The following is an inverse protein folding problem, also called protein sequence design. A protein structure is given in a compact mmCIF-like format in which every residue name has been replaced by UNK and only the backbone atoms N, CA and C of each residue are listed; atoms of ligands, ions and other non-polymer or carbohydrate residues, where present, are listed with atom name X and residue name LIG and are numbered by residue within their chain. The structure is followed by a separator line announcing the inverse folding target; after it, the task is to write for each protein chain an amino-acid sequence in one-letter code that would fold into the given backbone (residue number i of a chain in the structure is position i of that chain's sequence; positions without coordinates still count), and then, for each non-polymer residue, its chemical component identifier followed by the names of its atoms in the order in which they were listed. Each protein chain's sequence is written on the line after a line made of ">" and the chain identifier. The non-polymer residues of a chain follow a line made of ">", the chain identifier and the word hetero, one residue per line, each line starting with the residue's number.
data_IF_770050976471
#
_entry.id   IF_770050976471
#
_cell.length_a   1.000
_cell.length_b   1.000
_cell.length_c   1.000
_cell.angle_alpha   90.00
_cell.angle_beta   90.00
_cell.angle_gamma   90.00
#
_symmetry.space_group_name_H-M   'P 1'
#
loop_
_entity.id
_entity.type
_entity.pdbx_description
1 polymer ?
#
# COMPACT_ATOMS: atom_id res chain seq x y z
N UNK A 1 4.62 -18.41 -62.74
CA UNK A 1 5.64 -18.13 -62.29
C UNK A 1 6.04 -16.59 -61.89
N UNK A 2 5.70 -16.33 -60.57
CA UNK A 2 5.91 -14.37 -60.79
C UNK A 2 6.73 -14.47 -59.31
N UNK A 3 8.20 -13.98 -59.72
CA UNK A 3 9.17 -13.74 -58.69
C UNK A 3 9.41 -12.09 -58.18
N UNK A 4 9.03 -11.90 -57.01
CA UNK A 4 9.35 -10.71 -56.53
C UNK A 4 10.74 -10.06 -56.93
N UNK A 5 11.08 -9.26 -56.89
CA UNK A 5 12.15 -8.20 -56.07
C UNK A 5 11.83 -7.30 -55.51
N UNK A 6 11.99 -7.15 -54.31
CA UNK A 6 11.60 -6.10 -53.34
C UNK A 6 12.99 -5.08 -53.45
N UNK A 7 13.08 -3.85 -53.51
CA UNK A 7 13.84 -2.57 -53.75
C UNK A 7 14.23 -2.42 -52.24
N UNK A 8 15.78 -2.65 -51.94
CA UNK A 8 16.34 -1.86 -50.78
C UNK A 8 16.57 -0.55 -50.21
N UNK A 9 16.12 0.03 -50.23
CA UNK A 9 16.31 1.52 -49.57
C UNK A 9 16.14 1.78 -48.14
N UNK A 10 17.42 2.17 -47.85
CA UNK A 10 17.71 2.93 -46.62
C UNK A 10 17.37 2.76 -45.15
N UNK A 11 17.80 2.14 -44.42
CA UNK A 11 17.76 1.88 -42.88
C UNK A 11 18.99 3.24 -42.21
N UNK A 12 17.91 4.33 -41.71
CA UNK A 12 18.86 5.62 -41.20
C UNK A 12 19.42 4.63 -39.92
N UNK A 13 20.61 5.09 -39.67
CA UNK A 13 20.96 4.92 -38.64
C UNK A 13 20.18 5.81 -37.42
N UNK A 14 19.73 4.85 -36.66
CA UNK A 14 19.52 5.78 -35.50
C UNK A 14 19.99 5.25 -33.91
N UNK A 15 20.58 6.12 -33.11
CA UNK A 15 21.57 5.71 -32.48
C UNK A 15 20.70 5.28 -31.04
N UNK A 16 21.01 3.80 -30.87
CA UNK A 16 20.26 2.60 -29.89
C UNK A 16 20.60 4.21 -28.71
N UNK A 17 19.64 4.50 -28.18
CA UNK A 17 19.22 4.62 -26.36
C UNK A 17 19.62 3.44 -25.92
N UNK A 18 20.99 4.20 -25.12
CA UNK A 18 20.56 3.44 -23.93
C UNK A 18 19.90 3.13 -22.98
N UNK A 19 19.48 1.77 -23.27
CA UNK A 19 18.47 1.28 -22.27
C UNK A 19 19.12 1.52 -20.64
N UNK A 20 18.30 2.58 -20.11
CA UNK A 20 19.08 2.62 -18.74
C UNK A 20 17.82 1.19 -18.15
N UNK A 21 19.01 0.26 -17.60
CA UNK A 21 18.18 -0.60 -16.50
C UNK A 21 18.11 0.34 -15.05
N UNK A 22 16.64 0.33 -15.03
CA UNK A 22 16.34 1.21 -13.74
C UNK A 22 16.84 0.07 -13.25
N UNK A 23 18.02 -0.01 -12.20
CA UNK A 23 18.01 -1.54 -10.90
C UNK A 23 16.62 -0.68 -9.96
N UNK A 24 16.16 -2.10 -10.12
CA UNK A 24 15.17 -1.96 -8.57
C UNK A 24 15.60 -1.84 -7.65
N UNK A 25 15.46 -0.37 -6.78
CA UNK A 25 16.30 -0.13 -5.25
C UNK A 25 15.72 -1.36 -4.45
N UNK A 26 16.59 -1.27 -3.77
CA UNK A 26 16.65 -2.81 -3.08
C UNK A 26 15.51 -2.38 -1.68
N UNK A 27 14.88 -3.18 -2.12
CA UNK A 27 12.84 -3.13 -1.63
C UNK A 27 13.44 -2.48 0.54
N UNK A 28 12.62 -1.57 1.11
CA UNK A 28 12.66 -1.20 2.48
C UNK A 28 12.40 -2.21 3.15
N UNK A 29 13.51 -2.81 4.21
CA UNK A 29 13.08 -3.63 5.27
C UNK A 29 12.67 -3.00 6.11
N UNK A 30 11.27 -3.69 6.47
CA UNK A 30 10.76 -3.31 7.99
C UNK A 30 11.47 -4.31 8.92
N UNK A 31 11.45 -4.18 10.07
CA UNK A 31 11.30 -5.19 10.69
C UNK A 31 10.35 -5.28 11.83
N UNK A 32 10.12 -6.88 12.39
CA UNK A 32 8.93 -6.99 13.41
C UNK A 32 9.55 -7.35 14.86
N UNK A 33 8.90 -6.75 15.55
CA UNK A 33 9.46 -7.28 17.23
C UNK A 33 8.76 -8.24 17.99
N UNK A 34 9.26 -9.04 18.35
CA UNK A 34 8.32 -9.97 19.28
C UNK A 34 7.73 -9.27 20.53
N UNK A 35 6.48 -9.19 20.78
CA UNK A 35 6.07 -9.06 22.49
C UNK A 35 5.21 -10.32 23.13
N UNK A 36 5.18 -9.83 24.60
CA UNK A 36 4.89 -10.74 24.98
C UNK A 36 3.43 -10.32 26.16
N UNK A 37 2.94 -8.97 25.93
CA UNK A 37 2.09 -8.18 26.11
C UNK A 37 1.70 -7.16 24.56
N UNK A 38 0.60 -7.71 24.06
CA UNK A 38 0.10 -6.87 23.02
C UNK A 38 -0.22 -5.77 23.30
N UNK A 39 -0.03 -4.70 22.32
CA UNK A 39 -0.47 -3.40 22.28
C UNK A 39 -2.28 -3.56 22.19
N UNK A 40 -3.18 -2.53 22.98
CA UNK A 40 -4.62 -1.94 23.10
C UNK A 40 -4.47 -1.62 21.60
N UNK A 41 -5.78 -2.12 21.18
CA UNK A 41 -6.42 -1.50 19.56
C UNK A 41 -7.58 -0.93 20.07
N UNK A 42 -6.87 0.28 20.23
CA UNK A 42 -8.00 1.45 20.30
C UNK A 42 -7.60 2.42 19.18
N UNK A 43 -7.09 2.78 18.54
CA UNK A 43 -6.37 3.36 17.08
C UNK A 43 -5.11 4.51 17.84
N UNK A 44 -4.68 4.55 18.90
CA UNK A 44 -3.72 5.31 19.65
C UNK A 44 -2.43 5.21 19.90
N UNK A 45 -1.87 5.02 18.68
CA UNK A 45 -0.07 4.51 18.45
C UNK A 45 0.87 5.49 19.18
N UNK A 46 0.59 6.53 19.10
CA UNK A 46 1.20 7.44 19.99
C UNK A 46 1.38 6.93 21.53
N UNK A 47 0.11 6.76 22.12
CA UNK A 47 -0.28 6.51 23.36
C UNK A 47 -0.03 5.11 24.03
N UNK A 48 0.29 4.15 23.56
CA UNK A 48 0.75 2.85 24.14
C UNK A 48 2.24 2.60 23.96
N UNK A 49 2.84 2.39 24.77
CA UNK A 49 4.26 1.78 25.31
C UNK A 49 4.84 0.81 24.59
N UNK A 50 4.12 0.06 24.03
CA UNK A 50 4.71 -1.03 23.27
C UNK A 50 4.94 -0.45 22.13
N UNK A 51 4.48 0.38 21.45
CA UNK A 51 4.91 1.17 20.21
C UNK A 51 6.26 1.44 20.07
N UNK A 52 5.83 2.84 21.08
CA UNK A 52 6.85 3.41 22.05
C UNK A 52 8.60 2.90 21.53
N UNK A 53 8.26 1.26 21.79
CA UNK A 53 9.85 1.00 22.27
C UNK A 53 9.74 0.18 20.44
N UNK A 54 9.52 0.51 19.33
CA UNK A 54 9.43 -0.09 18.08
C UNK A 54 9.84 0.67 17.22
N UNK A 55 11.38 0.77 16.60
CA UNK A 55 11.94 2.02 15.45
C UNK A 55 10.89 1.71 14.81
N UNK A 56 10.34 2.68 13.77
CA UNK A 56 9.49 2.91 12.83
C UNK A 56 9.86 2.64 11.46
N UNK A 57 9.71 1.74 10.95
CA UNK A 57 9.61 2.02 9.08
C UNK A 57 9.17 3.10 8.47
N UNK A 58 10.04 4.16 8.18
CA UNK A 58 9.60 5.50 7.49
C UNK A 58 10.67 5.41 6.05
N UNK A 59 10.14 6.48 5.22
CA UNK A 59 10.93 7.42 4.21
C UNK A 59 10.13 6.64 3.39
N UNK A 60 8.90 6.15 3.00
CA UNK A 60 8.01 5.67 2.07
C UNK A 60 8.23 7.09 0.92
N UNK A 61 8.35 6.35 -0.50
CA UNK A 61 8.37 7.43 -1.58
C UNK A 61 6.72 7.22 -2.14
N UNK A 62 6.58 8.69 -2.87
CA UNK A 62 5.81 8.39 -3.56
C UNK A 62 5.16 7.94 -5.07
N UNK A 63 4.17 7.31 -5.11
CA UNK A 63 3.74 6.41 -6.28
C UNK A 63 2.79 8.11 -7.38
N UNK A 64 3.00 8.86 -7.11
CA UNK A 64 2.42 9.57 -7.54
C UNK A 64 2.16 11.23 -6.93
N UNK A 65 2.33 12.67 -7.21
CA UNK A 65 2.29 12.90 -8.54
C UNK A 65 4.00 12.69 -8.84
N UNK A 66 4.73 13.20 -7.94
CA UNK A 66 6.52 12.84 -8.62
C UNK A 66 7.07 11.58 -7.96
N UNK A 67 6.60 9.98 -8.90
CA UNK A 67 7.06 9.02 -8.74
C UNK A 67 8.64 8.71 -8.11
N UNK A 68 8.53 7.99 -7.09
CA UNK A 68 10.26 7.94 -6.68
C UNK A 68 10.48 9.07 -5.90
N UNK A 69 10.10 10.05 -5.69
CA UNK A 69 10.20 11.17 -4.73
C UNK A 69 9.87 11.04 -3.19
N UNK A 70 10.79 11.69 -2.31
CA UNK A 70 10.27 11.45 -0.41
C UNK A 70 8.77 11.52 -0.84
N UNK A 71 7.83 10.81 0.61
CA UNK A 71 6.46 11.18 0.49
C UNK A 71 6.63 12.74 1.01
N UNK A 72 5.58 13.12 0.66
CA UNK A 72 5.16 14.33 0.83
C UNK A 72 4.77 14.73 2.36
N UNK A 73 3.82 13.82 2.65
CA UNK A 73 3.39 13.20 4.20
C UNK A 73 4.20 12.61 4.72
N UNK A 74 4.44 12.62 5.93
CA UNK A 74 5.47 11.27 6.54
C UNK A 74 4.16 10.42 6.81
N UNK A 75 4.86 8.82 6.99
CA UNK A 75 4.60 7.98 7.06
C UNK A 75 4.67 6.59 7.66
N UNK A 76 4.91 6.78 9.49
CA UNK A 76 5.66 5.41 10.52
C UNK A 76 4.74 4.30 10.26
N UNK A 77 5.67 3.09 10.10
CA UNK A 77 4.81 1.85 10.23
C UNK A 77 6.07 1.01 11.33
N UNK A 78 5.23 0.50 12.38
CA UNK A 78 5.36 -0.20 13.47
C UNK A 78 5.22 -1.32 13.42
N UNK A 79 5.81 -2.56 13.61
CA UNK A 79 5.63 -3.89 13.49
C UNK A 79 6.08 -4.88 14.57
N UNK A 80 4.34 -5.39 15.62
CA UNK A 80 5.17 -6.18 16.53
C UNK A 80 4.36 -7.49 15.86
N UNK A 81 4.64 -9.20 16.80
CA UNK A 81 4.14 -9.87 16.74
C UNK A 81 4.19 -10.82 18.07
N UNK A 82 2.97 -11.32 18.84
CA UNK A 82 2.76 -12.61 19.41
C UNK A 82 2.95 -13.62 18.61
N UNK A 83 2.96 -14.50 19.32
CA UNK A 83 2.65 -16.31 18.85
C UNK A 83 1.47 -16.48 17.76
N UNK A 84 0.34 -15.66 17.75
CA UNK A 84 -0.54 -16.12 17.20
C UNK A 84 -0.88 -15.05 16.39
N UNK A 85 -0.48 -13.58 16.21
CA UNK A 85 -0.74 -12.27 15.69
C UNK A 85 0.16 -11.28 15.48
N UNK A 86 0.19 -10.54 14.33
CA UNK A 86 1.16 -9.73 13.90
C UNK A 86 0.03 -8.22 14.23
N UNK A 87 0.87 -7.22 14.28
CA UNK A 87 0.18 -6.31 14.73
C UNK A 87 1.02 -5.29 13.95
N UNK A 88 0.11 -3.77 13.35
CA UNK A 88 0.68 -2.90 12.35
C UNK A 88 -0.09 -1.26 13.12
N UNK A 89 1.10 -0.49 13.72
CA UNK A 89 1.18 0.37 14.44
C UNK A 89 1.41 1.42 13.14
N UNK A 90 0.16 2.61 12.71
CA UNK A 90 0.35 3.47 11.54
C UNK A 90 0.52 4.88 11.88
N UNK A 91 1.16 5.61 11.60
CA UNK A 91 1.36 7.34 11.90
C UNK A 91 1.14 7.82 10.36
N UNK A 92 0.09 8.46 9.94
CA UNK A 92 -0.19 8.99 8.97
C UNK A 92 -0.05 10.44 9.10
N UNK A 93 1.03 11.11 9.09
CA UNK A 93 1.37 12.73 9.76
C UNK A 93 0.54 13.31 8.57
N UNK A 94 -0.37 14.88 9.12
CA UNK A 94 -0.77 15.65 8.18
C UNK A 94 -0.09 16.94 8.64
N UNK A 95 0.09 17.98 7.58
CA UNK A 95 0.46 19.13 7.80
C UNK A 95 -0.79 19.99 7.79
N UNK A 96 -1.98 19.51 7.85
CA UNK A 96 -3.22 19.98 8.01
C UNK A 96 -4.10 19.49 8.41
N UNK A 97 -4.15 18.29 9.56
CA UNK A 97 -5.64 17.48 10.14
C UNK A 97 -6.50 17.76 10.04
N UNK A 98 -6.80 18.99 9.64
CA UNK A 98 -8.37 19.96 9.38
C UNK A 98 -8.84 19.83 7.86
N UNK A 99 -7.88 19.11 7.19
CA UNK A 99 -8.24 18.86 5.71
C UNK A 99 -8.46 17.28 5.56
N UNK A 100 -8.21 16.40 6.80
CA UNK A 100 -8.28 14.93 6.48
C UNK A 100 -9.46 14.55 5.91
N UNK A 101 -10.00 14.11 4.89
CA UNK A 101 -11.28 13.61 4.26
C UNK A 101 -11.61 12.31 4.76
N UNK A 102 -12.44 12.69 5.99
CA UNK A 102 -13.74 11.47 6.15
C UNK A 102 -14.74 11.07 5.70
N UNK A 103 -14.72 10.37 4.28
CA UNK A 103 -15.73 10.16 3.44
C UNK A 103 -17.01 9.04 4.50
N UNK A 104 -18.20 9.31 4.72
CA UNK A 104 -18.77 8.58 5.34
C UNK A 104 -18.82 6.92 4.75
N UNK A 105 -19.15 6.20 6.41
CA UNK A 105 -18.58 4.94 6.42
C UNK A 105 -19.10 3.81 6.01
N UNK A 106 -20.43 4.47 4.66
CA UNK A 106 -21.24 3.60 3.93
C UNK A 106 -20.37 2.38 2.84
N UNK A 107 -20.21 1.35 3.55
CA UNK A 107 -20.21 0.00 2.93
C UNK A 107 -20.02 -0.29 1.48
N UNK A 108 -20.00 1.53 0.77
CA UNK A 108 -20.23 1.07 -0.32
C UNK A 108 -19.34 2.61 -1.27
N UNK A 109 -18.62 3.38 -0.02
CA UNK A 109 -18.13 4.75 -0.51
C UNK A 109 -16.90 3.91 -1.20
N UNK A 110 -16.08 4.55 -2.18
CA UNK A 110 -14.12 4.70 -2.87
C UNK A 110 -13.71 5.26 -2.12
N UNK A 111 -12.49 4.49 -2.11
CA UNK A 111 -11.76 4.95 -0.70
C UNK A 111 -10.84 5.89 -1.82
N UNK A 112 -10.68 6.17 -3.10
CA UNK A 112 -9.76 6.97 -4.23
C UNK A 112 -10.28 8.40 -3.67
N UNK A 113 -11.36 9.59 -2.50
CA UNK A 113 -11.85 10.25 -2.17
C UNK A 113 -11.71 10.55 -0.92
N UNK A 114 -11.06 9.38 -0.20
CA UNK A 114 -10.29 9.77 1.31
C UNK A 114 -9.56 9.38 1.25
N UNK A 115 -8.46 10.13 2.85
CA UNK A 115 -7.22 9.42 2.57
C UNK A 115 -7.42 8.17 3.24
N UNK A 116 -6.37 6.94 3.10
CA UNK A 116 -6.16 5.23 3.42
C UNK A 116 -5.29 4.69 3.62
N UNK A 117 -4.84 4.32 4.76
CA UNK A 117 -3.78 4.00 4.36
C UNK A 117 -3.88 2.08 4.17
N UNK A 118 -3.26 1.51 3.31
CA UNK A 118 -3.09 0.08 2.75
C UNK A 118 -1.98 -0.38 2.66
N UNK A 119 -2.00 -2.08 3.09
CA UNK A 119 -0.78 -2.75 2.96
C UNK A 119 -1.31 -4.13 2.18
N UNK A 120 0.05 -4.73 1.66
CA UNK A 120 -0.41 -6.31 0.81
C UNK A 120 0.35 -6.91 1.53
N UNK A 121 0.24 -8.15 2.26
CA UNK A 121 1.24 -9.10 2.74
C UNK A 121 1.29 -10.72 1.77
N UNK A 122 2.24 -11.03 1.12
CA UNK A 122 2.62 -11.99 0.62
C UNK A 122 3.02 -13.03 1.76
N UNK A 123 2.44 -14.03 2.33
CA UNK A 123 2.45 -14.42 3.03
C UNK A 123 3.86 -16.02 2.95
N UNK A 124 3.63 -15.99 1.59
CA UNK A 124 4.23 -17.66 0.93
C UNK A 124 5.20 -16.90 0.32
N UNK A 125 5.96 -15.67 0.21
CA UNK A 125 6.92 -15.19 -0.88
C UNK A 125 6.72 -15.99 -2.21
N UNK A 126 5.52 -15.79 -2.42
CA UNK A 126 5.65 -16.10 -3.98
C UNK A 126 5.32 -15.50 -4.86
N UNK A 127 5.33 -14.00 -4.52
CA UNK A 127 5.10 -12.68 -5.68
C UNK A 127 3.82 -12.51 -6.40
N UNK A 128 2.90 -13.80 -6.06
CA UNK A 128 1.35 -14.15 -7.20
C UNK A 128 0.17 -13.90 -6.40
N UNK A 129 0.54 -13.90 -5.03
CA UNK A 129 -0.42 -14.43 -3.75
C UNK A 129 -0.29 -13.38 -2.97
N UNK A 130 -1.42 -12.85 -2.32
CA UNK A 130 -1.19 -12.24 -1.28
C UNK A 130 -2.54 -12.07 -0.78
N UNK A 131 -2.61 -11.00 0.57
CA UNK A 131 -3.54 -10.43 1.50
C UNK A 131 -3.53 -9.03 1.38
N UNK A 132 -4.62 -8.25 0.92
CA UNK A 132 -4.88 -6.70 1.45
C UNK A 132 -5.52 -6.76 2.51
N UNK A 133 -4.74 -5.11 3.18
CA UNK A 133 -5.63 -4.84 4.35
C UNK A 133 -5.25 -3.27 4.03
N UNK A 134 -6.45 -2.83 4.55
CA UNK A 134 -6.91 -1.01 4.80
C UNK A 134 -8.12 -0.66 5.61
N UNK A 135 -7.36 0.88 5.95
CA UNK A 135 -8.33 1.50 6.58
C UNK A 135 -8.35 3.12 5.96
N UNK A 136 -9.52 3.91 6.37
CA UNK A 136 -9.60 5.35 6.41
C UNK A 136 -9.17 5.35 7.94
N UNK A 137 -9.34 7.32 8.06
CA UNK A 137 -9.66 7.35 9.01
C UNK A 137 -10.49 7.37 9.92
N UNK A 138 -11.60 7.23 9.29
CA UNK A 138 -13.12 7.03 9.80
C UNK A 138 -13.00 5.47 10.43
N UNK A 139 -12.27 4.66 10.31
CA UNK A 139 -12.38 2.93 10.39
C UNK A 139 -12.73 2.53 9.61
N UNK A 140 -13.15 2.37 8.53
CA UNK A 140 -13.29 1.59 7.14
C UNK A 140 -12.54 0.23 7.34
N UNK A 141 -12.86 -0.68 7.41
CA UNK A 141 -12.22 -2.02 7.06
C UNK A 141 -12.39 -2.54 5.34
N UNK A 142 -11.14 -2.45 4.75
CA UNK A 142 -10.92 -3.03 3.41
C UNK A 142 -9.89 -4.20 3.57
N UNK A 143 -10.42 -5.41 2.91
CA UNK A 143 -10.06 -6.60 2.67
C UNK A 143 -9.87 -6.83 1.41
N UNK A 144 -9.18 -8.00 1.07
CA UNK A 144 -9.36 -8.63 -0.26
C UNK A 144 -8.02 -9.87 0.18
N UNK A 145 -8.58 -10.37 -1.42
CA UNK A 145 -7.24 -11.64 -1.50
C UNK A 145 -6.84 -11.23 -2.88
N UNK A 146 -5.23 -11.09 -2.99
CA UNK A 146 -4.78 -11.15 -4.68
C UNK A 146 -4.37 -12.12 -4.75
N UNK A 147 -4.76 -12.84 -6.03
CA UNK A 147 -4.40 -14.04 -7.16
C UNK A 147 -3.58 -13.86 -7.99
N UNK A 148 -2.62 -14.83 -8.76
CA UNK A 148 -2.53 -14.98 -10.13
C UNK A 148 -1.72 -13.58 -10.81
N UNK A 149 -1.06 -12.97 -9.55
CA UNK A 149 -0.60 -11.85 -10.11
C UNK A 149 -1.03 -10.56 -9.86
N UNK A 150 -2.80 -10.57 -9.58
CA UNK A 150 -3.58 -9.47 -9.74
C UNK A 150 -4.08 -9.86 -10.98
N UNK A 151 -3.33 -9.96 -12.14
CA UNK A 151 -4.37 -9.63 -13.85
C UNK A 151 -4.77 -8.50 -14.42
N UNK A 152 -3.54 -7.75 -14.52
CA UNK A 152 -3.30 -6.44 -15.45
C UNK A 152 -4.07 -5.40 -15.16
N UNK A 153 -3.63 -5.16 -13.77
CA UNK A 153 -3.83 -3.95 -13.53
C UNK A 153 -2.87 -3.71 -11.96
N UNK A 154 -1.79 -2.83 -12.14
CA UNK A 154 -1.11 -2.11 -10.94
C UNK A 154 -1.84 -2.03 -9.71
N UNK A 155 -1.78 -2.94 -8.83
CA UNK A 155 -2.56 -2.86 -7.43
C UNK A 155 -2.49 -1.03 -6.66
N UNK A 156 -1.14 -0.45 -7.14
CA UNK A 156 -1.33 0.65 -6.92
C UNK A 156 -0.81 1.42 -8.16
N UNK A 157 -2.40 2.06 -8.69
CA UNK A 157 -2.32 2.56 -10.07
C UNK A 157 -1.38 3.40 -10.47
N UNK A 158 -0.73 3.55 -11.10
CA UNK A 158 0.31 4.45 -12.39
C UNK A 158 -0.40 5.17 -12.59
N UNK A 159 -0.11 6.72 -12.38
CA UNK A 159 -0.66 8.49 -12.76
C UNK A 159 -2.01 8.23 -12.96
N UNK A 160 -2.92 8.51 -12.37
CA UNK A 160 -4.29 9.35 -12.31
C UNK A 160 -5.31 7.63 -11.87
N UNK A 161 -6.23 8.06 -11.18
CA UNK A 161 -7.15 6.89 -10.17
C UNK A 161 -6.78 5.48 -10.28
N UNK A 162 -5.91 5.89 -9.66
CA UNK A 162 -4.86 4.93 -8.72
C UNK A 162 -5.85 4.49 -7.42
N UNK A 163 -6.77 3.93 -7.23
CA UNK A 163 -7.22 3.39 -5.85
C UNK A 163 -8.15 2.20 -6.17
N UNK A 164 -8.23 1.22 -4.76
CA UNK A 164 -8.69 0.01 -5.63
C UNK A 164 -10.20 -0.28 -5.76
N UNK A 165 -10.27 -0.44 -6.89
CA UNK A 165 -11.95 0.12 -7.58
C UNK A 165 -12.54 -1.37 -7.14
N UNK A 166 -13.43 -1.21 -6.85
CA UNK A 166 -14.46 -2.01 -5.98
C UNK A 166 -14.79 -3.19 -8.20
N UNK A 167 -13.98 -3.39 -8.62
CA UNK A 167 -14.38 -4.39 -9.65
C UNK A 167 -13.64 -6.06 -9.41
N UNK A 168 -14.51 -6.47 -9.08
CA UNK A 168 -14.71 -7.91 -9.70
C UNK A 168 -14.07 -8.62 -10.76
N UNK A 169 -12.85 -8.40 -11.32
CA UNK A 169 -12.27 -8.77 -12.45
C UNK A 169 -10.59 -8.41 -12.60
N UNK A 170 -10.22 -9.66 -12.55
CA UNK A 170 -9.30 -9.57 -12.85
C UNK A 170 -7.89 -9.88 -10.88
N UNK A 171 -7.80 -11.57 -10.52
CA UNK A 171 -7.34 -11.63 -9.43
C UNK A 171 -7.28 -10.49 -8.17
N UNK A 172 -8.50 -10.11 -7.98
CA UNK A 172 -8.80 -9.37 -6.74
C UNK A 172 -10.27 -10.38 -5.82
N UNK A 173 -9.77 -10.72 -5.14
CA UNK A 173 -11.31 -11.66 -4.27
C UNK A 173 -11.48 -10.73 -3.46
N UNK A 174 -12.37 -9.32 -3.59
CA UNK A 174 -13.21 -8.78 -2.28
C UNK A 174 -13.69 -10.06 -1.53
N UNK A 175 -14.15 -10.82 -1.71
CA UNK A 175 -15.33 -11.93 -0.95
C UNK A 175 -14.47 -12.70 0.40
N UNK A 176 -12.80 -12.42 0.77
CA UNK A 176 -12.15 -12.75 1.31
C UNK A 176 -12.29 -12.12 3.10
N UNK A 177 -13.07 -12.27 3.75
CA UNK A 177 -13.06 -12.54 5.11
C UNK A 177 -12.17 -12.86 6.03
N UNK A 178 -10.76 -11.76 6.23
CA UNK A 178 -10.16 -12.23 7.33
C UNK A 178 -10.53 -12.14 8.43
N UNK A 179 -10.14 -12.76 9.37
CA UNK A 179 -10.39 -12.19 11.09
C UNK A 179 -8.75 -11.67 10.89
N UNK A 180 -9.49 -10.33 11.32
CA UNK A 180 -8.72 -8.68 11.59
C UNK A 180 -9.56 -7.92 12.29
N UNK A 181 -8.99 -6.77 13.41
CA UNK A 181 -9.77 -5.91 13.15
C UNK A 181 -8.99 -4.62 13.16
N UNK A 182 -9.53 -3.43 12.71
CA UNK A 182 -8.86 -2.09 12.60
C UNK A 182 -9.64 -0.75 13.91
N UNK A 183 -8.48 -0.34 14.75
CA UNK A 183 -8.97 1.08 15.29
C UNK A 183 -8.23 2.32 14.50
N UNK A 184 -8.50 3.40 14.46
CA UNK A 184 -8.18 4.66 14.14
C UNK A 184 -8.94 5.41 15.15
N UNK A 185 -7.74 6.74 15.23
CA UNK A 185 -7.53 7.98 15.64
C UNK A 185 -7.05 8.81 15.03
N UNK A 186 -8.02 10.20 15.19
CA UNK A 186 -7.54 11.39 14.21
C UNK A 186 -7.35 12.44 15.52
N UNK A 187 -6.01 12.95 15.43
CA UNK A 187 -5.01 13.99 16.92
C UNK A 187 -4.34 15.34 15.54
N UNK A 188 -3.76 15.72 16.57
CA UNK A 188 -3.23 16.89 16.26
C UNK A 188 -1.77 16.71 15.21
N UNK A 189 -1.11 15.40 14.92
CA UNK A 189 -0.42 15.10 13.85
C UNK A 189 -0.77 14.77 12.83
N UNK A 190 -2.53 14.91 12.67
CA UNK A 190 -2.49 13.71 11.13
C UNK A 190 -3.78 12.80 12.10
N UNK A 191 -3.52 11.19 11.40
CA UNK A 191 -4.07 10.09 12.23
C UNK A 191 -3.31 8.75 12.20
N UNK A 192 -3.76 7.67 12.97
CA UNK A 192 -3.20 6.55 13.31
C UNK A 192 -4.08 5.89 13.27
N UNK A 193 -3.80 3.98 12.91
CA UNK A 193 -4.43 2.98 12.69
C UNK A 193 -3.25 1.82 13.12
N UNK A 194 -4.24 0.54 14.07
CA UNK A 194 -3.78 -0.45 14.73
C UNK A 194 -4.87 -1.29 13.82
N UNK A 195 -3.81 -2.42 13.77
CA UNK A 195 -4.21 -3.74 13.09
C UNK A 195 -3.78 -4.67 14.13
N UNK A 196 -4.50 -5.50 13.93
CA UNK A 196 -4.58 -7.11 14.43
C UNK A 196 -5.58 -8.07 13.70
#
# INVERSE_FOLDING_TARGET
>A
MSLATTDYGRAQDRPLTQVELVAQTPGKIANARLVLQPPTIDGDVLGDPVWASVEPTKGFLQSAPDEGQPASEETEVRIVFTEDTIYFGVICHDRDPSAIIVSDSRRDSSMNDADSFQMVLDTFSDQQNGFVFGTTPAGQEYDGQVINEGGARSFFGGAGRGGFSRGSGGGFNLNWDGAWQVRTAISDVGWSAEFA
#
